data_IF_112919140278
#
_entry.id   IF_112919140278
#
_cell.length_a   1.000
_cell.length_b   1.000
_cell.length_c   1.000
_cell.angle_alpha   90.00
_cell.angle_beta   90.00
_cell.angle_gamma   90.00
#
_symmetry.space_group_name_H-M   'P 1'
#
loop_
_entity.id
_entity.type
_entity.pdbx_description
1 polymer ?
#
# COMPACT_ATOMS: atom_id res chain seq x y z
N UNK A 1 22.87 -6.50 -11.65
CA UNK A 1 23.26 -5.96 -12.80
C UNK A 1 23.26 -6.55 -14.12
N UNK A 2 23.45 -5.83 -15.32
CA UNK A 2 23.43 -6.58 -16.27
C UNK A 2 24.32 -7.77 -16.76
N UNK A 3 25.52 -7.17 -16.66
CA UNK A 3 26.78 -8.53 -16.38
C UNK A 3 26.54 -9.49 -15.49
N UNK A 4 25.64 -9.62 -14.44
CA UNK A 4 25.35 -10.86 -13.81
C UNK A 4 26.45 -10.34 -12.95
N UNK A 5 27.07 -9.24 -12.10
CA UNK A 5 27.55 -8.94 -10.42
C UNK A 5 26.32 -8.68 -9.95
N UNK A 6 26.83 -8.91 -8.08
CA UNK A 6 26.00 -8.91 -7.35
C UNK A 6 26.14 -7.41 -6.53
N UNK A 7 24.72 -6.86 -6.59
CA UNK A 7 25.17 -5.41 -5.98
C UNK A 7 25.71 -5.52 -4.19
N UNK A 8 26.71 -5.09 -3.72
CA UNK A 8 26.96 -5.17 -2.79
C UNK A 8 26.42 -4.11 -1.91
N UNK A 9 25.34 -2.78 -2.26
CA UNK A 9 24.50 -2.20 -1.42
C UNK A 9 23.46 -1.82 -2.38
N UNK A 10 22.19 -1.96 -1.63
CA UNK A 10 21.24 -1.45 -2.05
C UNK A 10 20.31 -0.42 -1.23
N UNK A 11 20.05 0.60 -1.95
CA UNK A 11 19.69 1.96 -1.14
C UNK A 11 17.79 2.02 -1.88
N UNK A 12 16.85 2.26 -0.32
CA UNK A 12 15.68 2.36 -0.98
C UNK A 12 14.64 3.65 -0.01
N UNK A 13 14.61 4.55 -0.51
CA UNK A 13 13.98 5.86 -0.29
C UNK A 13 12.57 5.55 -0.62
N UNK A 14 11.35 6.71 0.24
CA UNK A 14 10.45 6.95 -0.04
C UNK A 14 9.67 7.98 1.05
N UNK A 15 9.18 9.09 0.02
CA UNK A 15 8.08 10.10 0.58
C UNK A 15 7.05 9.30 0.91
N UNK A 16 6.95 9.54 2.34
CA UNK A 16 5.49 9.61 2.68
C UNK A 16 4.41 10.54 3.05
N UNK A 17 3.36 10.80 2.92
CA UNK A 17 2.52 11.78 3.55
C UNK A 17 1.67 11.00 4.72
N UNK A 18 1.42 11.19 5.81
CA UNK A 18 0.36 10.50 7.04
C UNK A 18 -0.56 11.52 6.87
N UNK A 19 -1.63 10.73 7.31
CA UNK A 19 -2.91 11.55 7.40
C UNK A 19 -2.60 12.47 9.05
N UNK A 20 -3.66 13.56 8.73
CA UNK A 20 -3.28 14.31 10.57
C UNK A 20 -3.45 13.66 11.63
N UNK A 21 -4.55 12.85 11.62
CA UNK A 21 -4.89 12.03 12.69
C UNK A 21 -4.66 10.56 12.05
N UNK A 22 -3.84 10.07 12.79
CA UNK A 22 -3.51 8.50 12.49
C UNK A 22 -4.31 7.37 13.94
N UNK A 23 -4.29 6.52 13.53
CA UNK A 23 -4.60 5.53 14.71
C UNK A 23 -3.09 4.66 15.18
N UNK A 24 -2.76 5.07 16.59
CA UNK A 24 -1.60 4.73 17.42
C UNK A 24 -1.82 3.21 18.11
N UNK A 25 -0.69 3.14 18.21
CA UNK A 25 -1.14 1.53 18.92
C UNK A 25 -1.43 0.99 20.09
N UNK A 26 -1.89 1.73 20.99
CA UNK A 26 -3.27 1.61 21.70
C UNK A 26 -4.72 1.85 21.48
N UNK A 27 -4.81 1.69 19.92
CA UNK A 27 -6.10 1.98 19.33
C UNK A 27 -6.53 3.34 19.31
N UNK A 28 -5.72 4.06 20.24
CA UNK A 28 -6.73 6.01 20.17
C UNK A 28 -6.02 6.71 18.76
N UNK A 29 -6.75 7.90 18.95
CA UNK A 29 -6.39 8.86 17.72
C UNK A 29 -5.04 9.34 18.38
N UNK A 30 -3.92 9.73 17.53
CA UNK A 30 -2.88 10.64 17.48
C UNK A 30 -2.31 11.33 16.56
N UNK A 31 -1.94 12.58 16.44
CA UNK A 31 -1.84 13.49 15.52
C UNK A 31 -0.04 13.71 15.64
N UNK A 32 0.33 13.32 14.24
CA UNK A 32 1.91 13.45 13.89
C UNK A 32 2.20 14.75 13.77
N UNK A 33 3.00 15.08 14.68
CA UNK A 33 4.21 16.71 14.77
C UNK A 33 4.26 16.89 13.43
N UNK A 34 4.82 16.04 12.08
CA UNK A 34 5.05 15.83 10.95
C UNK A 34 4.70 15.13 10.22
N UNK A 35 3.63 15.58 9.20
CA UNK A 35 3.01 14.28 8.53
C UNK A 35 3.79 14.20 7.11
N UNK A 36 4.06 15.05 6.79
CA UNK A 36 5.67 14.64 5.39
C UNK A 36 6.99 14.43 5.65
N UNK A 37 7.00 12.61 5.58
CA UNK A 37 8.48 12.36 5.72
C UNK A 37 9.12 11.61 4.50
N UNK A 38 10.48 11.44 4.73
CA UNK A 38 11.38 10.89 3.77
C UNK A 38 11.53 9.77 4.73
N UNK A 39 11.75 8.41 4.31
CA UNK A 39 11.89 6.97 4.97
C UNK A 39 13.33 6.54 4.40
N UNK A 40 14.25 6.36 4.23
CA UNK A 40 15.48 5.75 3.80
C UNK A 40 16.28 4.49 4.50
N UNK A 41 16.60 4.10 3.68
CA UNK A 41 16.96 1.95 4.45
C UNK A 41 17.80 2.03 3.53
N UNK A 42 19.59 1.54 4.38
CA UNK A 42 20.44 1.24 3.16
C UNK A 42 20.82 -0.18 3.46
N UNK A 43 20.78 -1.85 2.60
CA UNK A 43 21.27 -2.46 2.92
C UNK A 43 22.54 -2.91 2.06
N UNK A 44 23.23 -3.56 3.17
CA UNK A 44 24.46 -4.11 2.61
C UNK A 44 24.48 -5.51 2.54
N UNK A 45 25.20 -6.06 1.56
CA UNK A 45 25.70 -7.41 1.57
C UNK A 45 27.05 -7.68 2.61
N UNK A 46 26.63 -8.67 3.27
CA UNK A 46 28.14 -8.76 4.40
C UNK A 46 27.97 -10.59 4.30
N UNK A 47 29.28 -11.39 3.23
CA UNK A 47 29.05 -12.53 3.11
C UNK A 47 27.76 -13.55 2.89
N UNK A 48 27.05 -14.02 3.33
CA UNK A 48 25.90 -14.32 2.41
C UNK A 48 24.70 -13.74 3.03
N UNK A 49 24.35 -12.98 3.72
CA UNK A 49 23.39 -12.49 4.47
C UNK A 49 23.41 -10.61 4.08
N UNK A 50 22.30 -10.29 3.68
CA UNK A 50 22.00 -9.30 3.96
C UNK A 50 21.90 -8.05 5.14
N UNK A 51 22.66 -7.27 5.61
CA UNK A 51 22.37 -6.54 6.80
C UNK A 51 22.19 -4.80 6.59
N UNK A 52 21.51 -4.03 7.62
CA UNK A 52 21.05 -3.17 7.42
C UNK A 52 22.14 -2.03 7.83
N UNK A 53 22.96 -1.06 7.01
CA UNK A 53 23.94 -0.18 7.05
C UNK A 53 23.39 0.82 7.33
N UNK A 54 22.49 1.49 6.64
CA UNK A 54 21.88 2.78 7.72
C UNK A 54 20.43 2.91 7.20
N UNK A 55 19.56 3.46 8.47
CA UNK A 55 18.39 4.24 8.48
C UNK A 55 17.98 4.98 8.51
N UNK A 56 17.21 5.85 7.97
CA UNK A 56 17.10 7.12 8.51
C UNK A 56 14.88 7.27 8.42
N UNK A 57 14.47 7.86 8.94
CA UNK A 57 13.29 8.85 9.34
C UNK A 57 13.38 10.24 9.36
N UNK A 58 12.93 11.09 8.51
CA UNK A 58 13.18 12.60 9.03
C UNK A 58 11.51 12.99 8.20
N UNK A 59 11.58 14.76 8.88
CA UNK A 59 10.31 15.69 8.23
C UNK A 59 11.18 15.82 6.41
N UNK A 60 10.35 16.11 6.02
CA UNK A 60 10.47 16.44 4.88
C UNK A 60 10.36 17.83 4.50
N UNK A 61 11.36 18.62 4.66
CA UNK A 61 11.02 20.33 4.61
C UNK A 61 10.93 20.72 3.21
N UNK A 62 9.99 21.30 3.30
CA UNK A 62 9.33 22.06 2.12
C UNK A 62 10.34 22.79 0.65
N UNK A 63 11.22 22.92 1.69
CA UNK A 63 12.38 23.53 -0.04
C UNK A 63 12.64 22.03 -0.77
N UNK A 64 12.18 21.01 -0.26
CA UNK A 64 12.96 19.49 -0.44
C UNK A 64 11.94 19.01 -1.35
N UNK A 65 10.49 19.57 -1.18
CA UNK A 65 9.58 18.69 -1.32
C UNK A 65 8.80 19.36 -2.69
N UNK A 66 9.58 19.12 -3.43
CA UNK A 66 9.39 19.78 -5.13
C UNK A 66 7.98 19.51 -5.30
N UNK A 67 7.67 17.99 -5.40
CA UNK A 67 6.99 17.36 -6.68
C UNK A 67 5.45 17.43 -5.66
N UNK A 68 5.33 17.46 -4.25
CA UNK A 68 3.98 17.93 -3.54
C UNK A 68 3.39 19.33 -3.69
N UNK A 69 4.70 20.30 -3.75
CA UNK A 69 4.41 22.11 -4.07
C UNK A 69 3.77 22.11 -5.39
N UNK A 70 4.52 21.50 -6.31
CA UNK A 70 4.37 21.57 -8.03
C UNK A 70 2.89 20.83 -8.40
N UNK A 71 2.69 19.58 -7.69
CA UNK A 71 1.58 18.87 -7.90
C UNK A 71 0.16 19.34 -7.04
N UNK A 72 -0.16 19.41 -5.72
CA UNK A 72 -0.81 19.77 -5.10
C UNK A 72 -0.82 21.25 -5.15
N UNK A 73 -2.27 22.00 -5.09
CA UNK A 73 -2.88 23.35 -4.41
C UNK A 73 -2.68 23.54 -3.30
N UNK A 74 -2.02 24.79 -2.72
CA UNK A 74 -1.74 24.90 -1.73
C UNK A 74 -2.78 25.26 -0.65
N UNK A 75 -3.93 25.30 -1.36
CA UNK A 75 -5.08 24.93 -0.18
C UNK A 75 -5.28 24.16 0.69
N UNK A 76 -4.61 22.84 -0.71
CA UNK A 76 -4.90 21.33 0.16
C UNK A 76 -3.66 20.98 0.92
N UNK A 77 -2.45 22.12 0.94
CA UNK A 77 -1.24 21.80 1.38
C UNK A 77 -1.35 21.84 2.46
N UNK A 78 -2.20 22.66 3.00
CA UNK A 78 -2.30 23.50 3.91
C UNK A 78 -3.10 22.70 4.69
N UNK A 79 -3.62 22.00 4.09
CA UNK A 79 -5.33 21.06 5.09
C UNK A 79 -4.27 19.85 5.21
N UNK A 80 -3.65 19.44 4.64
CA UNK A 80 -3.16 17.89 5.45
C UNK A 80 -1.09 18.34 5.61
N UNK A 81 -1.09 18.93 5.59
CA UNK A 81 0.37 19.22 5.67
C UNK A 81 0.72 19.66 7.77
N UNK A 82 1.31 19.12 8.60
CA UNK A 82 1.88 19.44 9.10
C UNK A 82 3.33 19.64 9.55
N UNK A 83 3.82 20.49 9.81
CA UNK A 83 5.53 20.60 9.92
C UNK A 83 6.02 21.04 11.52
N UNK A 84 6.91 20.61 12.02
CA UNK A 84 7.46 20.66 13.26
C UNK A 84 8.79 20.95 13.29
N UNK A 85 9.52 21.75 13.81
CA UNK A 85 10.90 21.80 13.54
C UNK A 85 11.53 20.92 14.64
N UNK A 86 11.81 19.30 14.27
CA UNK A 86 12.35 18.70 15.48
C UNK A 86 13.10 17.27 15.03
N UNK A 87 14.29 17.05 15.14
CA UNK A 87 15.56 15.91 14.69
C UNK A 87 14.54 15.03 14.34
N UNK A 88 15.76 14.14 13.45
CA UNK A 88 14.96 12.68 12.48
C UNK A 88 14.62 12.23 13.82
N UNK A 89 13.08 11.10 13.22
CA UNK A 89 13.06 10.28 14.32
C UNK A 89 13.83 8.89 14.29
N UNK A 90 14.09 8.87 12.79
CA UNK A 90 15.24 7.72 12.93
C UNK A 90 16.40 8.32 12.20
N UNK A 91 17.70 8.18 12.79
CA UNK A 91 18.90 8.71 12.38
C UNK A 91 19.99 7.66 12.50
N UNK A 92 20.87 7.44 11.39
CA UNK A 92 22.08 6.77 11.60
C UNK A 92 23.15 7.89 11.98
N UNK A 93 24.17 7.24 13.33
CA UNK A 93 25.14 8.63 13.26
C UNK A 93 26.29 7.89 13.69
N UNK A 94 27.45 8.40 13.35
CA UNK A 94 29.16 7.10 13.03
C UNK A 94 29.68 6.34 11.78
N UNK A 95 30.53 6.69 12.01
CA UNK A 95 31.80 5.49 10.93
C UNK A 95 32.10 4.57 11.20
N UNK A 96 32.05 3.70 9.83
CA UNK A 96 32.34 2.27 9.97
C UNK A 96 31.83 1.47 10.80
N UNK A 97 32.64 0.77 11.57
CA UNK A 97 32.01 -0.60 12.74
C UNK A 97 31.36 0.63 13.85
N UNK A 98 31.80 1.56 13.91
CA UNK A 98 30.94 2.25 14.87
C UNK A 98 29.31 2.91 14.73
N UNK A 99 28.77 2.19 13.57
CA UNK A 99 27.48 2.98 13.24
C UNK A 99 26.29 2.69 14.22
N UNK A 100 25.69 3.58 14.51
CA UNK A 100 24.45 3.22 15.57
C UNK A 100 23.36 4.13 14.87
N UNK A 101 22.32 3.55 15.02
CA UNK A 101 21.03 4.01 14.28
C UNK A 101 20.13 4.27 15.76
N UNK A 102 20.03 5.51 16.20
CA UNK A 102 19.04 6.20 16.73
C UNK A 102 17.54 6.41 16.60
N UNK A 103 16.98 5.87 17.52
CA UNK A 103 15.39 6.39 17.46
C UNK A 103 15.24 7.38 18.30
N UNK A 104 14.58 8.51 17.82
CA UNK A 104 13.82 9.63 18.50
C UNK A 104 12.49 9.67 19.23
N UNK A 105 12.51 9.62 20.14
CA UNK A 105 10.91 9.79 20.68
C UNK A 105 9.70 11.06 19.81
N UNK A 106 8.78 11.01 19.95
CA UNK A 106 7.84 12.49 19.21
C UNK A 106 8.23 14.10 20.07
N UNK A 107 8.51 13.86 21.30
CA UNK A 107 7.98 14.74 22.06
C UNK A 107 9.37 15.32 22.24
N UNK A 108 9.94 16.97 22.31
CA UNK A 108 10.96 17.13 22.26
C UNK A 108 11.82 16.84 23.63
N UNK A 109 11.10 16.74 24.86
CA UNK A 109 11.32 15.94 25.98
C UNK A 109 11.57 14.50 25.93
N UNK A 110 11.24 13.94 25.36
CA UNK A 110 11.41 12.46 25.27
C UNK A 110 13.22 11.93 25.07
N UNK A 111 13.28 11.10 25.26
CA UNK A 111 14.51 10.16 25.26
C UNK A 111 14.94 9.30 23.94
N UNK A 112 15.95 9.21 23.50
CA UNK A 112 17.15 8.65 22.48
C UNK A 112 17.06 7.28 23.07
N UNK A 113 16.99 6.10 21.96
CA UNK A 113 17.71 4.75 21.77
C UNK A 113 18.76 4.76 20.77
N UNK A 114 19.58 4.49 21.51
CA UNK A 114 20.56 3.61 20.17
C UNK A 114 20.81 2.37 20.09
N UNK A 115 20.80 2.36 18.78
CA UNK A 115 20.95 0.43 18.17
C UNK A 115 22.06 0.13 17.88
N UNK A 116 23.10 -0.83 17.89
CA UNK A 116 24.27 -0.74 17.17
C UNK A 116 24.17 -1.61 15.57
N UNK A 117 24.12 -1.38 14.89
CA UNK A 117 24.04 -1.45 13.31
C UNK A 117 24.51 -2.72 13.05
N UNK A 118 25.30 -3.17 13.81
CA UNK A 118 26.04 -5.23 13.56
C UNK A 118 25.03 -5.92 14.09
N UNK A 119 24.10 -5.50 14.93
CA UNK A 119 23.29 -6.29 15.91
C UNK A 119 21.82 -6.34 15.18
N UNK A 120 21.94 -5.69 14.07
CA UNK A 120 20.71 -5.35 13.85
C UNK A 120 20.44 -6.15 12.16
N UNK A 121 19.28 -7.40 12.87
CA UNK A 121 18.57 -8.01 11.41
C UNK A 121 17.32 -7.55 10.49
N UNK A 122 16.69 -6.65 11.68
CA UNK A 122 15.57 -6.12 11.31
C UNK A 122 15.44 -4.46 10.98
N UNK A 123 14.85 -3.77 10.56
CA UNK A 123 14.92 -2.25 10.62
C UNK A 123 14.55 -1.77 11.82
N UNK A 124 14.90 -0.31 12.46
CA UNK A 124 14.58 -0.11 13.55
C UNK A 124 13.14 0.97 13.68
N UNK A 125 13.05 1.05 11.75
CA UNK A 125 11.34 1.11 11.90
C UNK A 125 10.64 -0.01 12.17
N UNK A 126 10.81 -1.19 11.85
CA UNK A 126 9.90 -2.95 12.45
C UNK A 126 10.40 -3.13 13.46
N UNK A 127 10.87 -2.46 14.33
CA UNK A 127 11.42 -2.68 15.70
C UNK A 127 10.84 -1.54 16.58
N UNK A 128 10.42 -0.35 16.58
CA UNK A 128 9.78 0.48 17.11
C UNK A 128 8.74 0.09 18.03
N UNK A 129 9.00 -0.29 19.33
CA UNK A 129 7.46 0.39 20.56
C UNK A 129 6.74 1.53 20.16
N UNK A 130 5.57 0.80 19.24
CA UNK A 130 4.32 2.05 18.80
C UNK A 130 3.51 2.72 19.96
N UNK A 131 4.24 2.74 21.48
CA UNK A 131 3.61 3.30 22.21
C UNK A 131 4.54 4.42 22.76
N UNK A 132 6.03 4.04 22.55
CA UNK A 132 7.08 4.93 22.99
C UNK A 132 7.65 6.06 21.38
N UNK A 133 7.41 5.34 20.30
CA UNK A 133 7.64 5.86 19.35
C UNK A 133 6.19 6.33 17.91
N UNK A 134 5.30 6.75 18.65
CA UNK A 134 4.17 6.95 17.66
C UNK A 134 4.14 7.28 16.41
N UNK A 135 4.58 8.28 15.72
CA UNK A 135 5.06 8.84 14.18
C UNK A 135 5.79 7.92 13.48
N UNK A 136 6.50 6.64 13.99
CA UNK A 136 7.43 6.00 13.78
C UNK A 136 6.59 4.18 13.70
N UNK A 137 5.77 4.46 14.70
CA UNK A 137 4.86 3.33 14.36
C UNK A 137 3.75 3.79 13.22
N UNK A 138 3.45 4.74 13.19
CA UNK A 138 2.29 5.35 12.11
C UNK A 138 2.86 5.24 10.77
N UNK A 139 3.88 5.56 10.46
CA UNK A 139 4.81 5.38 9.00
C UNK A 139 5.03 3.64 9.33
N UNK A 140 5.29 3.04 9.70
CA UNK A 140 5.44 1.43 9.90
C UNK A 140 3.89 0.98 9.19
N UNK A 141 3.21 1.45 10.02
CA UNK A 141 1.28 1.05 9.62
C UNK A 141 0.86 1.52 7.52
N UNK A 142 1.22 2.75 7.66
CA UNK A 142 0.95 3.06 6.25
C UNK A 142 2.07 2.27 5.31
N UNK A 143 3.76 1.74 5.74
CA UNK A 143 3.94 0.69 4.75
C UNK A 143 3.82 -0.25 4.60
N UNK A 144 2.43 -0.95 5.87
CA UNK A 144 2.38 -2.10 5.86
C UNK A 144 1.09 -2.18 4.92
N UNK A 145 -0.02 -0.57 4.68
CA UNK A 145 -0.81 -1.05 3.73
C UNK A 145 -0.06 -0.98 1.86
N UNK A 146 1.17 -1.00 2.05
CA UNK A 146 1.72 -0.74 0.29
C UNK A 146 1.21 -2.40 -0.30
N UNK A 147 0.99 -1.86 -1.39
CA UNK A 147 0.57 -3.41 -1.75
C UNK A 147 1.13 -3.30 -3.45
N UNK A 148 1.57 -5.05 -3.45
CA UNK A 148 2.23 -4.95 -5.32
C UNK A 148 0.99 -6.07 -5.59
N UNK A 149 0.40 -5.41 -6.59
CA UNK A 149 -1.04 -6.40 -7.24
C UNK A 149 -0.38 -6.63 -8.70
N UNK A 150 -0.21 -7.87 -9.00
CA UNK A 150 -0.12 -8.70 -10.16
C UNK A 150 -1.00 -9.63 -10.70
N UNK A 151 -2.30 -9.01 -11.31
CA UNK A 151 -3.52 -9.79 -11.41
C UNK A 151 -2.91 -10.85 -12.73
N UNK A 152 -3.43 -11.67 -12.24
CA UNK A 152 -3.63 -13.71 -13.11
C UNK A 152 -4.89 -13.81 -13.57
N UNK A 153 -4.71 -13.28 -15.14
CA UNK A 153 -6.12 -13.79 -15.90
C UNK A 153 -6.66 -15.21 -15.55
N UNK A 154 -5.67 -16.25 -15.66
CA UNK A 154 -6.21 -17.44 -14.89
C UNK A 154 -6.75 -17.57 -13.64
N UNK A 155 -6.25 -17.13 -12.61
CA UNK A 155 -6.92 -16.96 -11.44
C UNK A 155 -8.07 -15.87 -11.45
N UNK A 156 -8.16 -15.04 -12.26
CA UNK A 156 -9.38 -13.98 -11.97
C UNK A 156 -10.55 -14.89 -12.86
N UNK A 157 -10.37 -15.73 -13.76
CA UNK A 157 -11.50 -16.57 -14.66
C UNK A 157 -12.05 -17.64 -13.62
N UNK A 158 -11.33 -18.05 -12.20
CA UNK A 158 -11.81 -19.01 -11.46
C UNK A 158 -13.07 -18.44 -10.13
N UNK A 159 -13.52 -19.09 -9.81
CA UNK A 159 -14.99 -19.42 -8.69
C UNK A 159 -13.70 -19.19 -7.58
N UNK A 160 -14.21 -18.01 -6.33
CA UNK A 160 -13.69 -17.85 -5.30
C UNK A 160 -14.91 -18.55 -4.51
N UNK A 161 -14.21 -18.74 -2.85
CA UNK A 161 -15.21 -19.39 -1.97
C UNK A 161 -15.90 -18.03 -1.58
N UNK A 162 -17.24 -18.61 -1.17
CA UNK A 162 -18.33 -17.76 -0.55
C UNK A 162 -17.77 -16.65 0.74
N UNK A 163 -16.91 -17.10 1.66
CA UNK A 163 -16.60 -16.83 2.68
C UNK A 163 -14.74 -15.78 2.25
N UNK A 164 -14.85 -15.86 1.01
CA UNK A 164 -13.61 -15.52 0.53
C UNK A 164 -13.18 -14.15 1.21
N UNK A 165 -11.80 -13.55 1.89
CA UNK A 165 -11.66 -12.25 2.13
C UNK A 165 -12.01 -10.97 1.17
N UNK A 166 -13.18 -9.84 2.28
CA UNK A 166 -13.00 -8.99 1.58
C UNK A 166 -12.11 -7.89 1.13
N UNK A 167 -10.98 -8.20 1.06
CA UNK A 167 -10.11 -7.34 0.36
C UNK A 167 -9.51 -7.59 -0.76
N UNK A 168 -9.37 -7.05 -1.52
CA UNK A 168 -9.13 -7.79 -3.34
C UNK A 168 -7.42 -8.08 -2.68
N UNK A 169 -7.36 -9.70 -3.66
CA UNK A 169 -6.00 -10.03 -3.13
C UNK A 169 -5.27 -9.78 -4.20
N UNK A 170 -3.55 -10.03 -4.12
CA UNK A 170 -2.45 -9.31 -4.92
C UNK A 170 -2.80 -10.13 -6.48
N UNK A 171 -3.41 -11.26 -6.51
CA UNK A 171 -3.84 -12.12 -8.20
C UNK A 171 -4.50 -12.06 -8.51
N UNK A 172 -6.10 -11.36 -7.40
CA UNK A 172 -7.28 -11.45 -8.11
C UNK A 172 -7.94 -12.17 -7.73
N UNK A 173 -7.66 -13.63 -6.89
CA UNK A 173 -8.11 -14.76 -6.91
C UNK A 173 -9.72 -14.82 -5.83
N UNK A 174 -9.83 -13.49 -5.48
CA UNK A 174 -11.18 -13.15 -4.60
C UNK A 174 -12.01 -12.06 -4.99
N UNK A 175 -11.48 -11.57 -6.76
CA UNK A 175 -12.34 -10.79 -7.06
C UNK A 175 -14.34 -10.85 -7.13
N UNK A 176 -14.87 -12.62 -7.42
CA UNK A 176 -16.13 -12.23 -7.31
C UNK A 176 -16.57 -11.83 -5.98
N UNK A 177 -15.70 -12.55 -4.60
CA UNK A 177 -16.21 -11.93 -3.57
C UNK A 177 -16.28 -10.39 -3.29
N UNK A 178 -15.22 -9.56 -3.52
CA UNK A 178 -15.01 -8.09 -3.59
C UNK A 178 -16.50 -7.59 -4.37
N UNK A 179 -16.73 -8.17 -5.93
CA UNK A 179 -18.16 -7.76 -6.70
C UNK A 179 -19.12 -8.09 -5.64
N UNK A 180 -19.13 -8.76 -5.52
CA UNK A 180 -20.62 -9.41 -4.50
C UNK A 180 -20.69 -8.58 -3.15
N UNK A 181 -19.56 -8.04 -2.99
CA UNK A 181 -19.73 -7.28 -1.10
C UNK A 181 -20.12 -5.66 -1.51
N UNK A 182 -19.41 -5.43 -2.95
CA UNK A 182 -20.02 -4.33 -3.73
C UNK A 182 -21.07 -4.26 -4.02
N UNK A 183 -21.60 -5.35 -4.66
CA UNK A 183 -23.23 -5.06 -5.26
C UNK A 183 -24.39 -5.05 -3.70
N UNK A 184 -23.51 -5.89 -2.57
CA UNK A 184 -24.55 -5.68 -1.37
C UNK A 184 -24.64 -4.55 -0.40
N UNK A 185 -23.19 -3.91 -0.56
CA UNK A 185 -22.87 -2.40 0.48
C UNK A 185 -23.03 -1.39 -0.52
N UNK A 186 -22.64 -1.21 -2.00
CA UNK A 186 -22.52 0.05 -2.55
C UNK A 186 -23.03 -0.42 -3.90
N UNK A 187 -24.26 -0.29 -4.64
CA UNK A 187 -24.52 -0.98 -5.55
C UNK A 187 -23.96 0.55 -6.52
N UNK A 188 -23.87 1.70 -6.15
CA UNK A 188 -23.41 2.75 -7.51
C UNK A 188 -22.20 2.54 -7.61
N UNK A 189 -21.35 1.65 -6.89
CA UNK A 189 -19.88 1.50 -7.05
C UNK A 189 -20.15 0.39 -8.49
N UNK A 190 -21.07 -0.34 -7.89
CA UNK A 190 -21.42 -1.76 -9.43
C UNK A 190 -21.44 -0.91 -10.38
N UNK A 191 -22.52 0.06 -10.29
CA UNK A 191 -23.05 0.75 -11.73
C UNK A 191 -21.94 1.82 -12.14
N UNK A 192 -21.26 2.37 -11.16
CA UNK A 192 -19.91 3.42 -11.83
C UNK A 192 -19.10 2.01 -12.33
N UNK A 193 -18.73 1.13 -12.10
CA UNK A 193 -17.80 -0.29 -12.71
C UNK A 193 -18.25 -0.47 -14.03
N UNK A 194 -19.51 -0.78 -14.11
CA UNK A 194 -20.28 -1.09 -15.11
C UNK A 194 -20.07 0.07 -16.21
N UNK A 195 -20.11 1.19 -16.21
CA UNK A 195 -20.07 2.41 -17.08
C UNK A 195 -18.39 2.58 -17.23
N UNK A 196 -17.73 1.94 -16.81
CA UNK A 196 -16.21 2.11 -17.02
C UNK A 196 -16.04 0.86 -17.59
N UNK A 197 -16.65 -0.30 -17.98
CA UNK A 197 -16.56 -1.35 -18.58
C UNK A 197 -17.11 -1.20 -20.09
N UNK A 198 -18.62 -0.36 -20.09
CA UNK A 198 -19.26 -0.08 -20.96
C UNK A 198 -18.41 1.12 -22.15
N UNK A 199 -17.52 1.94 -21.78
CA UNK A 199 -16.66 2.66 -22.25
C UNK A 199 -16.22 1.78 -23.84
N UNK A 200 -15.30 0.76 -22.94
CA UNK A 200 -14.66 -0.48 -23.75
C UNK A 200 -15.36 -1.12 -23.77
N UNK A 201 -16.06 -1.88 -24.22
CA UNK A 201 -17.26 -2.93 -24.27
C UNK A 201 -18.88 -2.63 -23.73
N UNK A 202 -19.17 -1.75 -25.46
CA UNK A 202 -20.38 -1.46 -25.73
C UNK A 202 -21.83 -2.11 -25.20
N UNK A 203 -21.42 -3.64 -25.75
CA UNK A 203 -22.27 -5.08 -25.69
C UNK A 203 -22.49 -5.19 -23.93
N UNK A 204 -22.04 -4.64 -23.06
CA UNK A 204 -22.18 -5.00 -21.57
C UNK A 204 -23.32 -4.38 -20.86
N UNK A 205 -24.03 -4.89 -20.26
CA UNK A 205 -25.31 -4.08 -20.05
C UNK A 205 -24.86 -3.99 -18.32
N UNK A 206 -24.65 -5.55 -17.27
CA UNK A 206 -24.63 -5.55 -16.08
C UNK A 206 -23.05 -5.84 -15.82
N UNK A 207 -23.10 -6.22 -14.64
CA UNK A 207 -21.93 -7.10 -13.41
C UNK A 207 -23.09 -7.80 -12.67
N UNK A 208 -23.15 -9.41 -12.72
CA UNK A 208 -23.81 -10.05 -11.73
C UNK A 208 -22.35 -11.00 -11.27
N UNK A 209 -22.25 -11.83 -10.40
CA UNK A 209 -21.51 -12.56 -8.86
C UNK A 209 -22.91 -13.63 -8.72
N UNK A 210 -22.42 -14.63 -9.88
CA UNK A 210 -23.52 -15.99 -9.73
C UNK A 210 -23.01 -17.25 -8.33
N UNK A 211 -23.62 -17.29 -7.91
CA UNK A 211 -23.27 -18.64 -6.49
C UNK A 211 -23.64 -20.30 -7.21
N UNK A 212 -22.06 -20.75 -6.72
CA UNK A 212 -22.09 -21.96 -7.53
C UNK A 212 -22.34 -23.02 -6.30
N UNK A 213 -22.47 -24.36 -6.93
CA UNK A 213 -22.35 -25.75 -5.83
C UNK A 213 -22.97 -25.13 -4.64
N UNK A 214 -24.61 -25.22 -4.56
CA UNK A 214 -24.88 -25.08 -3.77
C UNK A 214 -24.74 -23.93 -2.41
N UNK A 215 -24.27 -23.14 -3.07
CA UNK A 215 -24.00 -21.49 -2.11
C UNK A 215 -22.34 -21.51 -1.16
N UNK A 216 -21.30 -22.80 -2.01
CA UNK A 216 -20.51 -22.56 -1.25
C UNK A 216 -19.50 -21.92 -2.16
N UNK A 217 -19.30 -21.40 -3.66
CA UNK A 217 -18.55 -20.65 -4.70
C UNK A 217 -19.59 -19.81 -5.45
N UNK A 218 -18.43 -18.74 -5.80
CA UNK A 218 -19.25 -17.37 -6.39
C UNK A 218 -18.23 -17.11 -8.12
N UNK A 219 -18.98 -16.79 -8.61
CA UNK A 219 -18.16 -16.70 -9.89
C UNK A 219 -18.49 -15.12 -10.61
N UNK A 220 -17.98 -14.32 -11.16
CA UNK A 220 -18.46 -13.46 -11.88
C UNK A 220 -19.21 -13.70 -13.33
N UNK A 221 -20.24 -13.00 -13.60
CA UNK A 221 -20.53 -12.89 -14.71
C UNK A 221 -20.86 -11.86 -15.14
N UNK A 222 -20.67 -11.17 -16.73
CA UNK A 222 -20.86 -9.97 -17.50
C UNK A 222 -22.42 -10.27 -17.97
N UNK A 223 -23.50 -9.49 -18.09
CA UNK A 223 -24.25 -8.99 -18.44
C UNK A 223 -24.63 -8.79 -20.14
N UNK A 224 -24.88 -9.05 -21.01
CA UNK A 224 -24.86 -8.69 -22.37
C UNK A 224 -26.21 -7.55 -22.57
N UNK A 225 -26.56 -6.63 -23.58
CA UNK A 225 -27.35 -5.85 -23.57
C UNK A 225 -29.00 -6.59 -24.06
N UNK A 226 -28.52 -7.86 -24.85
CA UNK A 226 -29.36 -8.52 -25.37
C UNK A 226 -29.63 -9.81 -24.04
N UNK A 227 -29.59 -9.62 -23.06
CA UNK A 227 -29.32 -10.32 -21.99
C UNK A 227 -28.37 -11.61 -21.73
N UNK A 228 -27.95 -11.72 -22.77
CA UNK A 228 -26.85 -12.88 -22.61
C UNK A 228 -25.26 -12.96 -21.90
N UNK A 229 -25.36 -14.58 -20.90
CA UNK A 229 -24.92 -14.31 -19.09
C UNK A 229 -23.02 -14.62 -20.05
N UNK A 230 -22.08 -13.73 -19.90
CA UNK A 230 -21.20 -14.07 -20.03
C UNK A 230 -19.96 -14.52 -19.09
N UNK A 231 -19.63 -16.05 -18.23
CA UNK A 231 -19.06 -16.03 -17.35
C UNK A 231 -17.50 -15.88 -17.37
N UNK A 232 -16.94 -15.26 -16.16
CA UNK A 232 -15.50 -15.06 -16.32
C UNK A 232 -14.13 -16.33 -17.20
N UNK A 233 -15.13 -17.08 -16.90
CA UNK A 233 -14.34 -17.99 -17.46
C UNK A 233 -14.09 -18.19 -19.10
N UNK A 234 -14.71 -17.44 -19.97
CA UNK A 234 -15.03 -16.69 -21.33
C UNK A 234 -14.58 -15.70 -21.57
N UNK A 235 -14.41 -14.30 -20.74
CA UNK A 235 -13.75 -13.16 -20.76
C UNK A 235 -12.32 -12.96 -21.53
N UNK A 236 -11.92 -12.08 -21.92
CA UNK A 236 -11.00 -11.89 -22.08
C UNK A 236 -9.55 -11.14 -21.10
N UNK A 237 -8.62 -12.12 -21.38
CA UNK A 237 -7.95 -11.01 -19.82
C UNK A 237 -7.69 -9.70 -19.85
N UNK A 238 -7.90 -9.12 -20.65
CA UNK A 238 -7.63 -7.40 -20.70
C UNK A 238 -9.34 -6.84 -20.09
N UNK A 239 -10.53 -8.10 -20.27
CA UNK A 239 -11.60 -7.38 -19.63
C UNK A 239 -11.43 -7.57 -17.92
N UNK A 240 -10.97 -8.95 -17.94
CA UNK A 240 -10.56 -9.39 -16.10
C UNK A 240 -10.04 -8.34 -15.61
N UNK A 241 -8.79 -7.87 -16.39
CA UNK A 241 -8.16 -6.97 -15.34
C UNK A 241 -8.65 -6.01 -15.26
N UNK A 242 -9.08 -5.27 -16.51
CA UNK A 242 -10.38 -4.36 -16.11
C UNK A 242 -11.24 -4.10 -15.03
N UNK A 243 -11.56 -5.12 -15.02
CA UNK A 243 -12.66 -5.57 -14.07
C UNK A 243 -12.35 -5.51 -12.79
N UNK A 244 -11.03 -6.15 -11.98
CA UNK A 244 -10.57 -5.76 -11.31
C UNK A 244 -9.48 -4.65 -10.61
N UNK A 245 -8.73 -3.88 -11.96
CA UNK A 245 -8.82 -2.82 -11.76
C UNK A 245 -9.84 -1.66 -11.12
N UNK A 246 -10.91 -1.83 -11.89
CA UNK A 246 -12.06 -0.66 -11.56
C UNK A 246 -13.15 -1.26 -10.28
N UNK A 247 -12.30 -2.29 -9.66
CA UNK A 247 -13.31 -2.84 -8.57
C UNK A 247 -12.39 -2.70 -7.18
N UNK A 248 -10.81 -2.31 -7.31
CA UNK A 248 -10.46 -1.67 -6.61
C UNK A 248 -10.37 -0.24 -6.21
N UNK A 249 -10.60 0.60 -7.09
CA UNK A 249 -10.80 1.56 -6.93
C UNK A 249 -12.27 1.97 -5.30
N UNK A 250 -13.31 0.91 -5.57
CA UNK A 250 -14.39 0.92 -5.05
C UNK A 250 -13.57 0.49 -3.45
N UNK A 251 -12.93 -0.75 -3.26
CA UNK A 251 -12.71 -1.18 -2.32
C UNK A 251 -11.87 -0.59 -1.00
N UNK A 252 -13.21 -0.14 -0.23
CA UNK A 252 -13.01 0.61 1.18
C UNK A 252 -11.71 0.33 1.78
N UNK A 253 -11.26 -1.40 1.81
CA UNK A 253 -10.53 -1.65 2.47
C UNK A 253 -9.18 -1.42 2.03
N UNK A 254 -8.60 -0.70 0.71
CA UNK A 254 -7.77 -0.20 0.15
C UNK A 254 -7.26 0.62 0.94
N UNK A 255 -6.01 0.87 1.69
CA UNK A 255 -5.21 2.03 1.86
C UNK A 255 -4.09 2.69 1.73
N UNK A 256 -3.36 3.27 1.68
CA UNK A 256 -1.94 3.41 0.91
C UNK A 256 -1.21 3.23 -0.27
N UNK A 257 -0.31 3.07 -0.67
CA UNK A 257 0.51 2.43 -2.53
C UNK A 257 0.39 1.32 -2.89
N UNK A 258 -0.52 1.50 -3.89
CA UNK A 258 -0.70 0.22 -4.49
C UNK A 258 0.15 0.23 -6.07
N UNK A 259 0.80 -0.49 -5.91
CA UNK A 259 1.78 -0.89 -7.13
C UNK A 259 1.26 -2.03 -7.85
N UNK A 260 1.43 -1.99 -9.50
CA UNK A 260 1.00 -2.85 -10.50
C UNK A 260 1.96 -3.40 -11.22
N UNK A 261 2.58 -5.03 -11.49
CA UNK A 261 3.27 -5.21 -12.20
C UNK A 261 2.34 -5.90 -13.02
N UNK A 262 3.19 -5.19 -14.67
CA UNK A 262 1.92 -6.09 -16.10
C UNK A 262 0.81 -5.43 -16.01
N UNK A 263 1.06 -4.12 -15.80
CA UNK A 263 -0.63 -3.44 -15.91
C UNK A 263 -1.36 -3.98 -17.28
N UNK A 264 -0.79 -3.73 -18.59
CA UNK A 264 -1.69 -4.43 -19.83
C UNK A 264 -2.46 -5.57 -19.84
#
# INVERSE_FOLDING_TARGET
HADGSRAERMQLAAEILLDREVIGANDKPFMPTNTRLRYELTIERRGEGAHIAAESLMPLPESRDAWFRDQIPSKARKAWIVREKRPPYIATVGEADELIIYRNQDTLAGGREGLKVGDLQKSALGTADGLRYPTIHAVRQAMRNWRLLRFNAEVLRQPCALDAEAKLQSDGANLPAVLARLQREQPEAIADITQVLQSMLPQVKAIDVKTLNNGERQLVELIGQDGTRFSSRVLSDGTLRLLGLAALRYDSAQRGLICFEEPE
#
